data_IF_481818782197
#
_entry.id   IF_481818782197
#
_cell.length_a   1.000
_cell.length_b   1.000
_cell.length_c   1.000
_cell.angle_alpha   90.00
_cell.angle_beta   90.00
_cell.angle_gamma   90.00
#
_symmetry.space_group_name_H-M   'P 1'
#
loop_
_entity.id
_entity.type
_entity.pdbx_description
1 polymer ?
#
# COMPACT_ATOMS: atom_id res chain seq x y z
N UNK A 1 -8.96 -3.45 18.96
CA UNK A 1 -7.30 -2.83 18.71
C UNK A 1 -7.50 -2.07 17.15
N UNK A 2 -7.00 -0.71 17.41
CA UNK A 2 -6.54 0.29 16.53
C UNK A 2 -5.59 -0.04 15.60
N UNK A 3 -5.87 -0.28 13.99
CA UNK A 3 -4.56 -0.32 13.36
C UNK A 3 -3.97 0.92 13.27
N UNK A 4 -2.16 0.97 12.69
CA UNK A 4 -1.94 1.99 12.68
C UNK A 4 -1.52 2.22 10.96
N UNK A 5 -2.95 2.97 10.66
CA UNK A 5 -3.33 3.59 9.60
C UNK A 5 -2.85 4.67 9.23
N UNK A 6 -1.97 4.98 7.78
CA UNK A 6 -1.47 5.55 7.15
C UNK A 6 -2.49 6.86 6.68
N UNK A 7 -1.69 8.10 7.44
CA UNK A 7 -2.48 9.38 7.02
C UNK A 7 -2.82 9.27 5.26
N UNK A 8 -3.58 10.53 5.23
CA UNK A 8 -4.07 10.94 4.05
C UNK A 8 -2.99 11.33 3.13
N UNK A 9 -2.25 12.47 4.25
CA UNK A 9 -0.95 13.22 3.52
C UNK A 9 0.37 12.17 3.00
N UNK A 10 0.43 10.57 3.91
CA UNK A 10 1.51 9.69 2.96
C UNK A 10 0.48 8.94 1.56
N UNK A 11 -0.58 8.82 2.14
CA UNK A 11 -1.12 7.90 0.85
C UNK A 11 -1.12 8.92 -0.09
N UNK A 12 -1.32 10.42 -0.87
CA UNK A 12 -1.08 11.07 -1.41
C UNK A 12 0.18 11.08 -1.92
N UNK A 13 1.25 11.12 -1.06
CA UNK A 13 2.79 11.35 -1.17
C UNK A 13 3.22 9.98 -1.88
N UNK A 14 2.95 8.48 -1.44
CA UNK A 14 3.53 7.22 -2.09
C UNK A 14 2.96 7.36 -3.38
N UNK A 15 1.70 7.53 -3.84
CA UNK A 15 1.04 7.33 -5.07
C UNK A 15 1.52 8.80 -5.99
N UNK A 16 2.42 9.78 -5.62
CA UNK A 16 2.69 10.53 -6.48
C UNK A 16 4.24 10.18 -6.86
N UNK A 17 4.69 9.31 -5.72
CA UNK A 17 6.15 8.93 -5.93
C UNK A 17 6.36 7.80 -7.04
N UNK A 18 4.98 7.35 -7.45
CA UNK A 18 5.43 5.97 -8.23
C UNK A 18 4.07 6.17 -9.72
N UNK A 19 3.94 7.59 -9.69
CA UNK A 19 2.96 8.03 -10.57
C UNK A 19 1.75 7.19 -10.55
N UNK A 20 0.89 7.33 -9.65
CA UNK A 20 -0.14 6.32 -9.28
C UNK A 20 -0.02 5.00 -10.38
N UNK A 21 1.25 4.61 -10.62
CA UNK A 21 1.02 3.20 -11.02
C UNK A 21 1.29 1.91 -9.62
N UNK A 22 0.82 0.64 -9.85
CA UNK A 22 1.23 -0.22 -9.24
C UNK A 22 2.93 -0.73 -9.04
N UNK A 23 3.26 -0.71 -7.85
CA UNK A 23 4.54 -0.80 -7.68
C UNK A 23 5.22 -2.51 -8.31
N UNK A 24 4.12 -3.17 -8.16
CA UNK A 24 4.89 -4.47 -8.82
C UNK A 24 5.45 -4.76 -10.07
N UNK A 25 6.57 -5.07 -10.17
CA UNK A 25 7.06 -4.72 -11.24
C UNK A 25 5.95 -5.76 -12.55
N UNK A 26 5.72 -6.65 -12.25
CA UNK A 26 5.21 -7.61 -13.69
C UNK A 26 3.61 -6.80 -13.86
N UNK A 27 3.50 -5.68 -13.25
CA UNK A 27 1.88 -5.19 -12.86
C UNK A 27 1.82 -3.87 -14.09
N UNK A 28 2.34 -3.20 -12.94
CA UNK A 28 2.51 -1.63 -13.36
C UNK A 28 1.14 -1.15 -14.07
N UNK A 29 0.01 -1.77 -13.58
CA UNK A 29 -0.96 -1.12 -13.48
C UNK A 29 -1.03 0.27 -12.99
N UNK A 30 -1.69 1.49 -14.15
CA UNK A 30 -2.35 2.73 -13.68
C UNK A 30 -3.59 2.70 -12.83
N UNK A 31 -3.30 3.21 -11.71
CA UNK A 31 -4.63 3.28 -10.65
C UNK A 31 -5.27 4.45 -10.23
N UNK A 32 -5.40 5.38 -11.55
CA UNK A 32 -5.63 6.87 -11.19
C UNK A 32 -6.29 6.74 -12.93
N UNK A 33 -7.48 7.83 -13.23
CA UNK A 33 -8.09 8.34 -13.96
C UNK A 33 -9.03 9.32 -13.87
N UNK A 34 -9.92 9.83 -15.35
CA UNK A 34 -10.46 10.97 -15.26
C UNK A 34 -11.87 10.61 -14.22
N UNK A 35 -12.43 11.50 -13.45
CA UNK A 35 -13.77 11.23 -13.07
C UNK A 35 -14.90 12.07 -14.03
N UNK A 36 -16.15 11.86 -13.89
CA UNK A 36 -17.43 12.19 -14.71
C UNK A 36 -17.68 13.47 -14.27
N UNK A 37 -17.08 14.00 -13.40
CA UNK A 37 -17.08 15.55 -12.68
C UNK A 37 -15.59 15.48 -12.90
N UNK A 38 -15.55 17.30 -13.43
CA UNK A 38 -14.22 18.00 -14.42
C UNK A 38 -13.38 18.11 -13.90
N UNK A 39 -13.22 18.32 -11.98
CA UNK A 39 -12.28 18.45 -11.39
C UNK A 39 -11.85 17.67 -10.56
N UNK A 40 -12.24 16.21 -10.83
CA UNK A 40 -12.34 15.49 -9.86
C UNK A 40 -11.24 14.53 -10.66
N UNK A 41 -10.69 13.26 -10.26
CA UNK A 41 -10.36 11.95 -10.38
C UNK A 41 -10.46 10.88 -9.82
N UNK A 42 -10.23 9.36 -10.42
CA UNK A 42 -10.52 8.41 -10.17
C UNK A 42 -9.38 7.50 -9.48
N UNK A 43 -9.16 7.16 -8.12
CA UNK A 43 -8.30 6.59 -8.08
C UNK A 43 -8.46 5.03 -7.01
N UNK A 44 -7.97 4.16 -7.56
CA UNK A 44 -8.50 3.00 -7.15
C UNK A 44 -7.46 2.37 -6.66
N UNK A 45 -5.97 2.96 -6.73
CA UNK A 45 -4.65 2.66 -5.70
C UNK A 45 -4.74 2.24 -4.09
N UNK A 46 -4.41 1.30 -3.54
CA UNK A 46 -4.21 0.83 -2.39
C UNK A 46 -2.41 0.97 -1.93
N UNK A 47 -2.86 2.05 -0.62
CA UNK A 47 -1.63 1.98 0.09
C UNK A 47 -1.63 0.77 1.40
N UNK A 48 -0.82 -0.41 0.89
CA UNK A 48 -0.51 -1.32 1.19
C UNK A 48 0.50 -1.20 2.76
N UNK A 49 0.52 -1.61 3.94
CA UNK A 49 1.21 -2.15 5.08
C UNK A 49 2.28 -3.24 4.26
N UNK A 50 3.64 -3.23 4.23
CA UNK A 50 4.48 -4.05 4.10
C UNK A 50 4.45 -5.23 5.41
N UNK A 51 4.86 -4.85 6.33
CA UNK A 51 4.47 -5.12 7.83
C UNK A 51 3.10 -4.63 8.12
N UNK A 52 1.88 -5.98 8.84
CA UNK A 52 0.70 -5.33 8.69
C UNK A 52 0.42 -4.92 10.10
N UNK A 53 -0.50 -3.97 9.38
CA UNK A 53 -1.12 -2.22 10.47
C UNK A 53 -1.40 -2.89 12.05
N UNK A 54 -1.85 -4.48 12.34
CA UNK A 54 -2.03 -4.93 13.46
C UNK A 54 -1.84 -6.50 13.69
N UNK A 55 -1.93 -6.94 14.63
CA UNK A 55 -1.61 -8.24 14.92
C UNK A 55 -2.33 -9.15 14.28
N UNK A 56 -1.99 -10.00 13.93
CA UNK A 56 -2.83 -11.05 13.29
C UNK A 56 -2.68 -10.91 11.80
N UNK A 57 -2.00 -9.82 11.28
CA UNK A 57 -2.18 -9.38 9.81
C UNK A 57 -1.08 -10.07 9.08
N UNK A 58 -1.04 -10.02 7.61
CA UNK A 58 0.11 -10.40 6.99
C UNK A 58 1.47 -9.51 7.32
N UNK A 59 2.83 -10.62 7.51
CA UNK A 59 4.23 -9.81 7.60
C UNK A 59 3.88 -9.43 9.67
N UNK A 60 3.45 -9.26 9.79
CA UNK A 60 3.08 -8.25 11.41
C UNK A 60 4.62 -8.48 12.56
N UNK A 61 4.41 -7.71 12.62
CA UNK A 61 6.32 -7.59 13.59
C UNK A 61 6.05 -7.04 14.69
N UNK A 62 6.37 -7.62 15.43
CA UNK A 62 5.81 -7.35 17.41
C UNK A 62 6.62 -6.02 17.76
N UNK A 63 8.03 -5.92 17.55
CA UNK A 63 9.15 -5.17 17.59
C UNK A 63 8.93 -3.72 17.20
N UNK A 64 7.95 -3.52 15.62
CA UNK A 64 7.81 -2.56 15.33
C UNK A 64 6.84 -1.02 16.31
N UNK A 65 7.57 -0.02 16.02
CA UNK A 65 6.12 0.82 16.83
C UNK A 65 4.85 1.20 16.17
N UNK A 66 4.25 2.00 16.48
CA UNK A 66 2.84 2.50 16.01
C UNK A 66 3.52 3.55 14.62
N UNK A 67 4.12 4.53 14.98
CA UNK A 67 5.26 5.51 14.44
C UNK A 67 5.74 4.74 13.09
N UNK A 68 6.59 3.59 13.36
CA UNK A 68 7.17 2.76 12.21
C UNK A 68 5.93 2.08 11.21
N UNK A 69 4.84 1.65 11.84
CA UNK A 69 3.57 0.86 11.01
C UNK A 69 3.65 1.96 10.53
N UNK A 70 2.74 2.76 10.57
CA UNK A 70 2.43 4.16 9.92
C UNK A 70 3.15 5.09 8.74
N UNK A 71 4.30 4.65 8.96
CA UNK A 71 5.46 5.30 8.23
C UNK A 71 5.70 5.10 6.84
N UNK A 72 6.20 5.82 5.89
CA UNK A 72 5.94 5.90 4.35
C UNK A 72 6.78 4.82 4.18
N UNK A 73 7.71 4.41 4.62
CA UNK A 73 8.70 3.64 4.35
C UNK A 73 8.40 2.25 4.88
N UNK A 74 7.05 1.58 5.71
CA UNK A 74 6.39 0.90 5.64
C UNK A 74 5.16 0.31 4.70
N UNK A 75 5.34 1.15 3.45
CA UNK A 75 3.82 1.52 2.60
C UNK A 75 4.79 0.63 1.32
N UNK A 76 3.57 0.61 0.26
CA UNK A 76 3.60 0.01 -1.09
C UNK A 76 2.29 0.53 -1.33
N UNK A 77 2.51 1.09 -2.70
CA UNK A 77 1.18 1.41 -3.69
C UNK A 77 1.30 0.29 -4.18
N UNK A 78 -0.20 -0.18 -4.66
CA UNK A 78 -0.59 -1.34 -5.45
C UNK A 78 -1.71 -1.24 -6.00
N UNK A 79 -2.48 -1.74 -7.38
CA UNK A 79 -3.45 -2.10 -7.49
C UNK A 79 -4.19 -2.58 -6.76
N UNK A 80 -5.68 -2.87 -7.10
CA UNK A 80 -6.23 -3.95 -5.96
C UNK A 80 -6.05 -5.08 -6.37
N UNK A 81 -5.61 -5.69 -7.10
CA UNK A 81 -5.48 -7.13 -7.69
C UNK A 81 -3.80 -7.50 -6.82
N UNK A 82 -3.25 -6.63 -6.62
CA UNK A 82 -1.50 -7.06 -6.33
C UNK A 82 -1.63 -6.95 -5.17
N UNK A 83 -2.77 -5.95 -4.60
CA UNK A 83 -2.85 -5.73 -2.85
C UNK A 83 -3.18 -6.87 -2.32
N UNK A 84 -4.49 -7.57 -2.91
CA UNK A 84 -5.04 -8.84 -2.58
C UNK A 84 -3.56 -9.79 -2.78
N UNK A 85 -3.25 -9.84 -3.66
CA UNK A 85 -2.41 -11.25 -4.09
C UNK A 85 -1.10 -11.20 -2.94
N UNK A 86 -0.53 -9.74 -2.92
CA UNK A 86 0.70 -9.87 -1.79
C UNK A 86 0.43 -10.76 -0.37
N UNK A 87 -1.28 -10.00 0.20
CA UNK A 87 -1.41 -10.71 1.37
C UNK A 87 -1.94 -11.67 1.62
N UNK A 88 -2.23 -12.36 0.28
CA UNK A 88 -2.34 -13.50 0.43
C UNK A 88 -1.46 -14.61 0.71
N UNK A 89 -0.53 -14.24 -0.99
CA UNK A 89 0.76 -14.82 -0.67
C UNK A 89 1.85 -14.36 -0.12
N UNK A 90 2.18 -14.84 0.94
CA UNK A 90 3.21 -13.99 2.14
C UNK A 90 4.21 -14.59 1.80
N UNK A 91 4.24 -15.90 1.74
CA UNK A 91 6.16 -16.60 1.06
C UNK A 91 6.52 -16.42 0.42
N UNK A 92 5.83 -15.76 -1.11
CA UNK A 92 6.45 -14.91 -2.07
C UNK A 92 6.92 -13.80 -2.25
N UNK A 93 5.60 -13.18 -1.34
CA UNK A 93 5.78 -11.42 -1.38
C UNK A 93 6.32 -11.29 0.32
N UNK A 94 7.07 -11.65 0.52
CA UNK A 94 7.20 -11.43 1.77
C UNK A 94 8.33 -10.05 2.35
N UNK A 95 8.61 -9.66 3.18
CA UNK A 95 8.83 -8.47 3.43
C UNK A 95 10.42 -7.93 2.67
N UNK A 96 11.35 -9.33 2.58
CA UNK A 96 12.36 -8.45 1.41
C UNK A 96 11.83 -8.22 0.03
N UNK A 97 11.15 -9.03 -0.19
CA UNK A 97 10.39 -8.59 -1.97
C UNK A 97 9.57 -7.46 -1.93
N UNK A 98 8.85 -7.32 -0.91
CA UNK A 98 8.15 -6.05 -0.99
C UNK A 98 9.28 -4.01 -0.72
N UNK A 99 10.06 -4.54 -0.49
CA UNK A 99 11.20 -3.34 -0.09
C UNK A 99 11.57 -2.20 -1.27
#
# INVERSE_FOLDING_TARGET
MARDEFTKRIKDALAKRVCYRCSNPNCRAITSGPHNVQDRFINVGVAAHISAASPGGPRFETGMTSKQRSSIENAIWLCQKCAKLVDTDIETYNKHTLV
#
